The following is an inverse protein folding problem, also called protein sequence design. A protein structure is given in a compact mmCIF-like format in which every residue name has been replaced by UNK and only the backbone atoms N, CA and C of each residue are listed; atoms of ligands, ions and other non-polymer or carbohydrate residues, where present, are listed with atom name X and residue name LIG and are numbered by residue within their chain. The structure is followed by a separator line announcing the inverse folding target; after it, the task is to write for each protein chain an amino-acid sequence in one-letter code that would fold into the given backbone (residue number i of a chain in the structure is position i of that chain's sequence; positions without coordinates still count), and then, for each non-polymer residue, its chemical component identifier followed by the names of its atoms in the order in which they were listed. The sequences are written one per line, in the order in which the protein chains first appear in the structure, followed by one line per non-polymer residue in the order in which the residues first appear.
data_IF_722429623756
#
_entry.id   IF_722429623756
#
_cell.length_a   1.000
_cell.length_b   1.000
_cell.length_c   1.000
_cell.angle_alpha   90.00
_cell.angle_beta   90.00
_cell.angle_gamma   90.00
#
_symmetry.space_group_name_H-M   'P 1'
#
loop_
_entity.id
_entity.type
_entity.pdbx_description
1 polymer ?
#
# COMPACT_ATOMS: atom_id res chain seq x y z
N UNK A 1 3.40 2.75 -28.24
CA UNK A 1 2.82 2.48 -26.75
C UNK A 1 4.23 3.13 -26.42
N UNK A 2 3.85 3.49 -25.63
CA UNK A 2 5.51 4.54 -24.89
C UNK A 2 5.38 3.81 -23.09
N UNK A 3 6.52 3.25 -22.59
CA UNK A 3 6.16 2.61 -21.31
C UNK A 3 6.70 3.34 -20.70
N UNK A 4 5.52 3.96 -19.56
CA UNK A 4 5.84 4.42 -18.77
C UNK A 4 6.01 3.32 -17.48
N UNK A 5 7.46 4.06 -16.76
CA UNK A 5 7.79 3.22 -15.81
C UNK A 5 7.38 4.19 -14.32
N UNK A 6 7.60 3.28 -13.64
CA UNK A 6 6.92 3.85 -11.97
C UNK A 6 7.96 4.93 -11.90
N UNK A 7 8.95 5.41 -11.69
CA UNK A 7 10.08 6.02 -11.21
C UNK A 7 9.52 7.38 -12.48
N UNK A 8 9.57 7.35 -13.58
CA UNK A 8 8.79 8.30 -14.20
C UNK A 8 7.48 8.60 -14.05
N UNK A 9 6.58 7.84 -13.48
CA UNK A 9 5.24 8.11 -12.93
C UNK A 9 5.24 9.21 -11.48
N UNK A 10 6.28 8.56 -10.85
CA UNK A 10 6.49 9.49 -9.50
C UNK A 10 6.35 11.12 -10.16
N UNK A 11 7.77 10.72 -10.80
CA UNK A 11 8.02 12.47 -11.01
C UNK A 11 7.42 13.01 -11.55
N UNK A 12 6.31 12.54 -12.57
CA UNK A 12 5.57 13.42 -13.78
C UNK A 12 4.40 14.14 -12.36
N UNK A 13 4.10 12.92 -11.91
CA UNK A 13 2.96 13.56 -10.93
C UNK A 13 3.39 14.16 -9.57
N UNK A 14 4.66 14.44 -9.28
CA UNK A 14 5.47 15.76 -8.42
C UNK A 14 5.04 16.58 -9.07
N UNK A 15 5.88 16.40 -10.65
CA UNK A 15 5.53 18.04 -11.44
C UNK A 15 3.98 18.69 -11.37
N UNK A 16 3.21 17.65 -11.68
CA UNK A 16 1.95 17.97 -11.99
C UNK A 16 1.55 18.71 -10.65
N UNK A 17 1.33 18.47 -9.09
CA UNK A 17 1.34 18.52 -8.49
C UNK A 17 1.68 20.05 -7.51
N UNK A 18 3.07 20.37 -8.10
CA UNK A 18 4.16 21.68 -8.22
C UNK A 18 3.41 22.54 -9.06
N UNK A 19 3.09 22.21 -9.97
CA UNK A 19 2.30 23.47 -11.44
C UNK A 19 1.18 23.55 -10.98
N UNK A 20 -0.06 23.17 -9.84
CA UNK A 20 -1.14 23.16 -9.13
C UNK A 20 -0.76 24.42 -8.00
N UNK A 21 -0.02 23.59 -7.12
CA UNK A 21 0.68 24.80 -6.04
C UNK A 21 1.29 26.32 -6.37
N UNK A 22 1.35 26.46 -7.76
CA UNK A 22 2.19 27.91 -7.68
C UNK A 22 2.87 28.10 -7.12
N UNK A 23 4.14 26.84 -6.95
CA UNK A 23 5.55 26.94 -6.17
C UNK A 23 5.87 26.94 -4.59
N UNK A 24 4.16 26.89 -3.94
CA UNK A 24 4.96 26.09 -2.77
C UNK A 24 3.12 24.80 -2.34
N UNK A 25 4.14 23.77 -3.13
CA UNK A 25 3.09 22.61 -2.47
C UNK A 25 2.68 22.22 -1.15
N UNK A 26 1.47 22.05 -1.13
CA UNK A 26 0.83 21.18 0.13
C UNK A 26 1.47 19.92 0.54
N UNK A 27 1.66 19.88 1.67
CA UNK A 27 1.94 18.18 2.62
C UNK A 27 1.38 17.14 1.52
N UNK A 28 2.81 16.79 0.45
CA UNK A 28 1.94 15.39 -0.26
C UNK A 28 2.12 14.03 0.14
N UNK A 29 1.25 13.20 0.00
CA UNK A 29 1.98 11.52 0.21
C UNK A 29 1.51 11.00 -0.43
N UNK A 30 2.42 10.29 -1.20
CA UNK A 30 1.86 9.71 -2.45
C UNK A 30 2.15 8.44 -1.72
N UNK A 31 1.18 7.40 -2.04
CA UNK A 31 0.78 5.78 -1.25
C UNK A 31 0.81 5.19 -2.55
N UNK A 32 1.71 3.96 -3.14
CA UNK A 32 1.89 3.24 -3.53
C UNK A 32 1.46 1.67 -2.96
N UNK A 33 0.05 1.19 -3.86
CA UNK A 33 0.00 -0.33 -3.29
C UNK A 33 0.38 -1.51 -3.65
N UNK A 34 0.46 -2.38 -3.35
CA UNK A 34 0.54 -3.96 -3.41
C UNK A 34 0.54 -4.22 -5.04
N UNK A 35 -0.31 -3.79 -5.59
CA UNK A 35 -0.92 -3.28 -7.40
C UNK A 35 -0.31 -2.55 -8.01
N UNK A 36 0.80 -1.93 -7.42
CA UNK A 36 1.35 -0.77 -7.92
C UNK A 36 1.46 0.61 -8.26
N UNK A 37 -0.53 0.65 -8.14
CA UNK A 37 -1.21 2.03 -8.62
C UNK A 37 -0.65 2.59 -7.03
N UNK A 38 -0.91 4.08 -7.91
CA UNK A 38 -0.27 5.23 -7.34
C UNK A 38 -1.35 6.35 -6.49
N UNK A 39 -1.82 6.27 -5.30
CA UNK A 39 -2.49 7.44 -4.76
C UNK A 39 -2.18 8.63 -4.09
N UNK A 40 -2.23 10.03 -4.30
CA UNK A 40 -2.14 10.81 -4.36
C UNK A 40 -3.22 11.62 -2.84
N UNK A 41 -2.25 11.57 -1.94
CA UNK A 41 -3.03 12.35 -0.86
C UNK A 41 -2.69 13.66 -0.25
N UNK A 42 -3.42 14.67 -0.17
CA UNK A 42 -3.43 16.46 0.01
C UNK A 42 -3.97 16.38 1.27
N UNK A 43 -3.90 17.41 2.10
CA UNK A 43 -4.33 18.33 3.15
C UNK A 43 -6.20 18.38 2.53
N UNK A 44 -7.00 18.78 3.49
CA UNK A 44 -8.14 18.97 2.89
C UNK A 44 -8.33 20.61 2.24
N UNK A 45 -7.60 21.75 2.64
CA UNK A 45 -7.50 22.70 2.70
C UNK A 45 -6.54 22.67 0.95
N UNK A 46 -5.80 21.83 0.82
CA UNK A 46 -4.70 22.25 -0.64
C UNK A 46 -5.50 22.66 -2.00
N UNK A 47 -6.71 22.67 -1.62
CA UNK A 47 -7.47 23.22 -3.12
C UNK A 47 -8.42 23.98 -2.64
N UNK A 48 -8.63 24.94 -3.14
CA UNK A 48 -9.98 26.10 -2.59
C UNK A 48 -10.92 25.74 -2.92
N UNK A 49 -11.56 24.90 -4.09
CA UNK A 49 -12.75 24.49 -4.57
C UNK A 49 -12.33 23.12 -5.11
N UNK A 50 -13.99 22.36 -4.99
CA UNK A 50 -14.09 20.97 -5.31
C UNK A 50 -13.55 21.21 -6.51
N UNK A 51 -13.82 22.15 -7.76
CA UNK A 51 -13.69 21.56 -9.17
C UNK A 51 -12.24 21.67 -9.46
N UNK A 52 -11.28 22.19 -8.66
CA UNK A 52 -9.49 22.41 -8.71
C UNK A 52 -9.24 20.34 -8.42
N UNK A 53 -10.21 20.04 -7.46
CA UNK A 53 -10.07 18.78 -6.97
C UNK A 53 -10.01 17.70 -8.06
N UNK A 54 -11.28 18.13 -8.41
CA UNK A 54 -11.67 17.50 -10.11
C UNK A 54 -11.14 17.32 -11.04
N UNK A 55 -10.35 18.45 -11.79
CA UNK A 55 -9.19 18.60 -12.34
C UNK A 55 -8.06 17.97 -12.35
N UNK A 56 -7.30 17.95 -11.20
CA UNK A 56 -5.89 17.85 -10.46
C UNK A 56 -6.20 15.99 -10.73
N UNK A 57 -7.24 15.53 -10.08
CA UNK A 57 -7.66 14.00 -9.84
C UNK A 57 -7.72 13.29 -11.79
N UNK A 58 -8.34 14.40 -12.14
CA UNK A 58 -8.55 14.05 -13.95
C UNK A 58 -6.82 13.94 -14.35
N UNK A 59 -6.21 15.24 -14.51
CA UNK A 59 -4.86 15.66 -14.57
C UNK A 59 -4.35 14.36 -14.19
N UNK A 60 -4.02 13.46 -12.69
CA UNK A 60 -3.38 12.64 -12.31
C UNK A 60 -3.54 11.31 -12.77
N UNK A 61 -5.07 11.11 -12.81
CA UNK A 61 -5.43 9.70 -13.56
C UNK A 61 -4.99 9.45 -15.09
N UNK A 62 -5.33 10.47 -15.43
CA UNK A 62 -4.80 10.83 -17.23
C UNK A 62 -3.48 10.20 -17.68
N UNK A 63 -2.44 10.84 -16.17
CA UNK A 63 -0.85 10.76 -17.23
C UNK A 63 -0.19 9.44 -15.72
N UNK A 64 -0.67 8.99 -15.35
CA UNK A 64 -0.30 7.72 -14.37
C UNK A 64 -0.94 6.76 -14.98
N UNK A 65 -2.11 6.56 -15.96
CA UNK A 65 -2.64 5.60 -16.56
C UNK A 65 -2.40 4.17 -16.08
N UNK A 66 -1.52 2.87 -16.56
CA UNK A 66 -1.81 1.81 -15.50
C UNK A 66 -1.63 1.94 -14.47
N UNK A 67 -0.88 2.77 -13.67
CA UNK A 67 -0.35 3.23 -12.58
C UNK A 67 -1.77 3.82 -11.84
N UNK A 68 -2.52 4.35 -12.49
CA UNK A 68 -3.95 5.19 -11.60
C UNK A 68 -5.02 4.14 -10.99
N UNK A 69 -5.55 4.23 -10.31
CA UNK A 69 -6.74 3.56 -9.65
C UNK A 69 -7.67 3.87 -9.63
N UNK A 70 -8.04 4.96 -11.04
CA UNK A 70 -9.09 5.53 -11.03
C UNK A 70 -9.21 7.11 -10.59
N UNK A 71 -9.97 7.91 -11.42
CA UNK A 71 -10.34 9.15 -10.80
C UNK A 71 -10.59 9.70 -9.86
N UNK A 72 -11.74 8.69 -9.03
CA UNK A 72 -12.04 8.84 -8.22
C UNK A 72 -11.26 8.30 -6.62
N UNK A 73 -10.33 7.75 -7.06
CA UNK A 73 -9.45 7.17 -6.10
C UNK A 73 -7.81 7.48 -5.94
N UNK A 74 -7.37 8.23 -6.98
CA UNK A 74 -6.09 9.08 -7.23
C UNK A 74 -5.53 10.17 -6.69
N UNK A 75 -6.76 10.28 -6.27
CA UNK A 75 -6.89 12.10 -5.64
C UNK A 75 -7.58 11.80 -4.19
N UNK A 76 -6.83 11.25 -2.70
CA UNK A 76 -7.40 11.43 -1.82
C UNK A 76 -7.20 12.92 -0.94
N UNK A 77 -8.51 13.56 -0.24
CA UNK A 77 -8.20 14.55 1.26
C UNK A 77 -7.52 13.67 2.35
N UNK A 78 -7.20 14.49 3.27
CA UNK A 78 -6.60 13.31 4.46
C UNK A 78 -7.61 12.76 5.58
N UNK A 79 -8.89 13.32 5.60
CA UNK A 79 -9.97 12.92 5.90
C UNK A 79 -10.97 11.92 5.08
N UNK A 80 -10.23 11.55 4.22
CA UNK A 80 -10.57 10.37 2.87
C UNK A 80 -10.37 9.20 3.28
N UNK A 81 -9.17 9.06 3.85
CA UNK A 81 -8.01 7.99 5.23
C UNK A 81 -9.18 7.64 5.76
N UNK A 82 -9.07 6.29 5.79
CA UNK A 82 -9.87 5.64 7.22
C UNK A 82 -9.07 5.35 8.42
N UNK A 83 -7.73 5.56 8.39
CA UNK A 83 -7.10 5.56 8.90
C UNK A 83 -5.74 6.68 9.06
N UNK A 84 -5.69 7.75 8.86
CA UNK A 84 -4.61 8.86 8.71
C UNK A 84 -3.56 8.65 9.33
N UNK A 85 -3.32 7.98 10.53
CA UNK A 85 -1.87 7.65 11.35
C UNK A 85 -1.47 7.12 10.71
N UNK A 86 -1.71 5.26 10.20
CA UNK A 86 -1.68 4.55 9.51
C UNK A 86 -0.41 4.58 8.17
N UNK A 87 -0.91 5.89 7.59
CA UNK A 87 -0.51 6.44 6.31
C UNK A 87 0.50 7.79 6.38
N UNK A 88 -0.05 8.69 7.28
CA UNK A 88 0.73 9.99 7.61
C UNK A 88 1.87 10.22 8.39
N UNK A 89 1.79 9.43 8.96
CA UNK A 89 2.31 8.79 10.62
C UNK A 89 3.81 7.42 10.46
N UNK A 90 2.90 7.15 9.29
CA UNK A 90 3.66 5.15 8.86
C UNK A 90 5.46 5.50 9.13
N UNK A 91 5.52 4.48 9.76
CA UNK A 91 7.19 4.29 10.02
C UNK A 91 8.15 4.19 8.60
N UNK A 92 7.27 3.20 7.30
CA UNK A 92 7.34 3.17 6.58
C UNK A 92 7.28 4.47 5.34
N UNK A 93 6.91 6.12 5.51
CA UNK A 93 7.05 6.87 5.19
C UNK A 93 8.28 7.71 4.94
N UNK A 94 8.81 7.33 3.52
CA UNK A 94 9.85 8.03 3.25
C UNK A 94 9.95 9.07 2.65
N UNK A 95 10.94 10.41 2.95
CA UNK A 95 10.75 11.63 2.61
C UNK A 95 11.37 11.66 0.79
N UNK A 96 10.76 12.14 -0.15
CA UNK A 96 11.84 12.26 -1.14
C UNK A 96 12.47 13.03 -1.51
N UNK A 97 13.69 13.45 -1.44
CA UNK A 97 14.57 14.09 -1.64
C UNK A 97 14.24 15.13 -2.53
N UNK A 98 14.12 14.68 -3.55
CA UNK A 98 13.69 15.69 -4.98
C UNK A 98 12.34 16.21 -5.10
N UNK A 99 11.89 16.62 -4.06
CA UNK A 99 10.57 17.10 -4.11
C UNK A 99 10.06 17.72 -2.48
N UNK A 100 9.56 19.01 -2.43
CA UNK A 100 9.21 19.83 -1.39
C UNK A 100 7.88 19.27 -0.97
N UNK A 101 8.23 19.02 0.34
CA UNK A 101 7.28 18.58 1.36
C UNK A 101 6.16 17.38 0.64
N UNK A 102 7.34 16.31 -0.28
CA UNK A 102 6.70 14.94 -0.52
C UNK A 102 7.37 13.75 0.24
N UNK A 103 6.27 13.28 0.66
CA UNK A 103 6.27 11.67 0.89
C UNK A 103 5.82 10.67 0.19
N UNK A 104 6.92 9.60 0.21
CA UNK A 104 6.21 7.94 -0.17
C UNK A 104 6.16 7.39 0.91
N UNK A 105 5.16 6.89 0.94
CA UNK A 105 4.71 5.59 1.21
C UNK A 105 4.50 3.70 0.63
N UNK A 106 5.15 3.03 0.89
CA UNK A 106 5.09 1.48 -0.34
C UNK A 106 4.31 0.88 0.89
N UNK A 107 2.35 0.59 0.58
CA UNK A 107 2.57 -0.53 1.10
C UNK A 107 2.66 -1.65 0.13
N UNK A 108 4.01 -2.21 0.24
CA UNK A 108 3.49 -3.91 -0.07
C UNK A 108 2.94 -4.86 0.86
N UNK A 109 2.35 -5.72 0.32
CA UNK A 109 1.29 -6.16 0.97
C UNK A 109 2.47 -7.62 1.99
N UNK A 110 3.82 -7.04 2.06
CA UNK A 110 4.67 -7.96 2.75
C UNK A 110 4.97 -7.31 4.34
N UNK A 111 4.98 -6.31 4.53
CA UNK A 111 5.86 -5.67 5.47
C UNK A 111 4.90 -5.16 6.62
N UNK A 112 3.55 -4.80 6.82
CA UNK A 112 2.85 -4.36 7.87
C UNK A 112 2.14 -5.74 8.67
N UNK A 113 1.67 -6.59 7.77
CA UNK A 113 0.96 -7.78 8.40
C UNK A 113 1.82 -9.05 9.31
N UNK A 114 3.26 -8.78 9.19
CA UNK A 114 4.39 -9.21 10.06
C UNK A 114 5.14 -8.91 11.14
N UNK A 115 5.28 -7.61 10.83
CA UNK A 115 5.79 -6.78 12.01
C UNK A 115 5.02 -5.72 13.14
N UNK A 116 3.44 -6.21 12.62
CA UNK A 116 2.04 -5.95 13.46
C UNK A 116 2.42 -6.88 14.70
N UNK A 117 2.53 -6.08 16.43
CA UNK A 117 2.48 -6.75 17.67
C UNK A 117 1.00 -7.28 17.22
N UNK A 118 0.60 -8.40 17.79
CA UNK A 118 -1.06 -8.84 17.99
C UNK A 118 -1.87 -8.06 18.92
N UNK A 119 -2.47 -7.48 18.92
CA UNK A 119 -3.28 -6.60 19.53
C UNK A 119 -3.75 -7.73 20.62
N UNK A 120 -3.81 -8.78 19.91
CA UNK A 120 -4.45 -9.67 21.55
C UNK A 120 -3.31 -10.38 22.40
N UNK A 121 -3.15 -10.20 23.29
CA UNK A 121 -2.31 -10.96 24.51
C UNK A 121 -3.22 -12.26 24.66
N UNK A 122 -3.82 -13.01 23.74
CA UNK A 122 -4.34 -14.71 24.37
C UNK A 122 -2.80 -15.13 24.30
N UNK A 123 -2.83 -16.44 25.22
CA UNK A 123 -1.34 -17.12 25.43
C UNK A 123 -1.66 -17.69 23.60
N UNK A 124 -0.02 -18.01 23.16
CA UNK A 124 0.10 -18.27 22.04
C UNK A 124 -0.50 -20.13 21.83
N UNK A 125 -1.78 -20.39 21.37
CA UNK A 125 -2.16 -21.66 20.31
C UNK A 125 -0.91 -22.10 19.83
N UNK A 126 -1.25 -23.42 19.79
CA UNK A 126 0.01 -24.37 19.37
C UNK A 126 -0.19 -23.45 17.92
N UNK A 127 0.93 -22.67 16.45
CA UNK A 127 0.79 -22.44 16.05
C UNK A 127 2.19 -23.16 15.15
N UNK A 128 1.41 -23.99 14.26
CA UNK A 128 2.60 -24.43 12.75
C UNK A 128 2.37 -23.67 11.48
N UNK A 129 3.59 -22.96 11.32
CA UNK A 129 3.80 -23.08 10.05
C UNK A 129 4.67 -23.63 8.80
N UNK A 130 4.40 -24.15 7.68
CA UNK A 130 5.08 -24.61 6.62
C UNK A 130 5.12 -23.02 5.88
N UNK A 131 6.69 -23.46 5.13
CA UNK A 131 7.16 -22.21 4.51
C UNK A 131 8.13 -22.95 3.49
N UNK A 132 8.25 -22.77 2.59
CA UNK A 132 9.05 -22.80 1.31
C UNK A 132 10.35 -21.70 0.87
N UNK A 133 11.74 -22.06 0.64
CA UNK A 133 12.34 -21.00 0.65
C UNK A 133 12.59 -20.63 -1.05
N UNK A 134 12.46 -21.64 -1.88
CA UNK A 134 12.31 -21.22 -3.55
C UNK A 134 10.91 -22.34 -3.98
N UNK A 135 10.06 -20.93 -4.61
CA UNK A 135 8.79 -21.53 -5.57
C UNK A 135 8.76 -22.85 -6.54
N UNK A 136 8.14 -23.56 -6.26
CA UNK A 136 7.44 -25.35 -6.39
C UNK A 136 7.39 -26.56 -5.62
N UNK A 137 5.89 -26.62 -5.88
CA UNK A 137 5.38 -27.55 -5.27
C UNK A 137 5.75 -28.31 -4.05
N UNK A 138 6.46 -27.53 -3.07
CA UNK A 138 6.02 -28.32 -1.50
C UNK A 138 4.86 -28.16 -0.99
N UNK A 139 4.61 -26.87 -1.21
CA UNK A 139 3.39 -26.64 0.62
C UNK A 139 2.38 -27.22 0.96
N UNK A 140 1.80 -27.76 -0.42
CA UNK A 140 0.20 -28.15 -0.08
C UNK A 140 0.71 -29.40 -0.02
N UNK A 141 1.66 -30.18 -0.40
CA UNK A 141 2.06 -31.48 0.15
C UNK A 141 2.48 -31.81 1.12
N UNK A 142 3.49 -30.98 1.84
CA UNK A 142 4.11 -30.98 3.58
C UNK A 142 3.17 -30.79 4.45
N UNK A 143 1.72 -29.68 4.03
CA UNK A 143 0.18 -29.41 4.68
C UNK A 143 0.03 -30.97 4.97
N UNK A 144 -0.14 -31.35 4.21
CA UNK A 144 -1.11 -32.66 3.78
C UNK A 144 -0.60 -33.69 4.20
N UNK A 145 0.72 -33.68 4.47
CA UNK A 145 1.78 -34.70 5.09
C UNK A 145 1.76 -34.86 6.77
N UNK A 146 1.83 -33.48 6.67
CA UNK A 146 1.72 -33.15 8.31
C UNK A 146 0.48 -32.95 8.86
N UNK A 147 -0.78 -33.04 8.35
CA UNK A 147 -2.00 -33.00 8.99
C UNK A 147 -2.27 -34.62 9.27
N UNK A 148 -1.85 -34.94 8.41
CA UNK A 148 -1.82 -36.49 8.07
C UNK A 148 -1.47 -37.33 9.36
N UNK A 149 0.04 -37.13 9.58
CA UNK A 149 0.68 -37.50 10.88
C UNK A 149 -0.24 -37.11 11.92
N UNK A 150 -0.60 -36.07 12.04
CA UNK A 150 -1.35 -35.39 13.20
C UNK A 150 -2.21 -36.03 13.30
N UNK A 151 -3.41 -36.25 12.35
CA UNK A 151 -4.67 -37.18 12.56
C UNK A 151 -3.95 -38.47 12.67
N UNK A 152 -3.17 -38.81 12.34
CA UNK A 152 -2.89 -40.71 13.14
C UNK A 152 -2.06 -41.09 14.36
N UNK A 153 -1.43 -39.67 15.29
CA UNK A 153 -0.98 -39.31 16.53
C UNK A 153 -2.39 -39.01 17.61
N UNK A 154 -2.85 -38.95 16.74
CA UNK A 154 -4.26 -38.00 17.87
C UNK A 154 -5.82 -38.91 17.70
N UNK A 155 -5.04 -40.59 16.82
CA UNK A 155 -6.01 -41.50 17.19
C UNK A 155 -5.47 -43.00 18.02
N UNK A 156 -6.12 -42.49 19.23
CA UNK A 156 -6.24 -43.96 19.96
C UNK A 156 -7.73 -43.80 20.74
N UNK A 157 -8.50 -44.39 19.65
CA UNK A 157 -10.34 -44.68 20.34
C UNK A 157 -9.87 -46.86 20.16
N UNK A 158 -9.30 -46.98 21.33
CA UNK A 158 -9.60 -48.15 21.16
C UNK A 158 -11.05 -48.48 22.07
N UNK A 159 -12.20 -49.11 20.97
CA UNK A 159 -13.07 -49.83 21.88
C UNK A 159 -14.12 -50.82 20.62
#
# INVERSE_FOLDING_TARGET
MMILKFDKAISDTIQIIEDYSHGDPPETTLVRDSFGVLTVVLPDDALANTNGWNELAEKLHQNLGVYSPGDQQVLLRKTDLIDPSDVLESPDRIRLTEARNTWLVDRLLTNQDWLRESLVKNPPIPTAVAFSIKGGVGRTTAFALWAWSLARSGKTSSW
#
